data_IF_826031522767
#
_entry.id   IF_826031522767
#
_cell.length_a   1.000
_cell.length_b   1.000
_cell.length_c   1.000
_cell.angle_alpha   90.00
_cell.angle_beta   90.00
_cell.angle_gamma   90.00
#
_symmetry.space_group_name_H-M   'P 1'
#
loop_
_entity.id
_entity.type
_entity.pdbx_description
1 polymer ?
#
# COMPACT_ATOMS: atom_id res chain seq x y z
N UNK A 1 5.85 -14.18 1.78
CA UNK A 1 4.70 -13.22 1.34
C UNK A 1 5.53 -11.46 0.91
N UNK A 2 6.22 -10.71 -0.31
CA UNK A 2 6.50 -9.57 0.36
C UNK A 2 5.46 -8.56 0.36
N UNK A 3 5.49 -7.57 1.52
CA UNK A 3 4.48 -7.04 1.70
C UNK A 3 4.70 -5.07 1.09
N UNK A 4 4.04 -4.99 0.10
CA UNK A 4 4.14 -3.55 -0.48
C UNK A 4 3.00 -2.46 0.52
N UNK A 5 3.74 -1.38 0.32
CA UNK A 5 2.71 -0.34 1.21
C UNK A 5 2.63 0.72 0.21
N UNK A 6 1.64 1.02 -0.65
CA UNK A 6 1.08 2.33 -1.56
C UNK A 6 0.33 3.15 -1.00
N UNK A 7 1.05 4.28 -0.92
CA UNK A 7 0.53 6.23 -0.90
C UNK A 7 0.07 7.03 -1.61
N UNK A 8 -1.10 7.02 -1.79
CA UNK A 8 -0.99 7.88 -2.96
C UNK A 8 -2.50 8.61 -2.45
N UNK A 9 -2.67 9.48 -3.12
CA UNK A 9 -4.23 10.23 -2.72
C UNK A 9 -5.33 10.08 -4.47
N UNK A 10 -5.20 9.62 -4.84
CA UNK A 10 -6.12 9.32 -5.64
C UNK A 10 -6.44 7.48 -5.67
N UNK A 11 -7.59 7.48 -5.14
CA UNK A 11 -8.04 6.31 -4.90
C UNK A 11 -8.33 5.39 -6.47
N UNK A 12 -8.44 6.06 -7.46
CA UNK A 12 -7.96 4.85 -8.51
C UNK A 12 -6.94 4.46 -9.11
N UNK A 13 -5.71 4.93 -8.99
CA UNK A 13 -4.14 4.76 -8.65
C UNK A 13 -4.01 3.32 -7.84
N UNK A 14 -4.50 3.85 -6.44
CA UNK A 14 -4.36 3.01 -5.45
C UNK A 14 -5.32 1.70 -5.89
N UNK A 15 -6.42 1.72 -6.57
CA UNK A 15 -7.00 0.46 -6.41
C UNK A 15 -6.67 -0.45 -7.73
N UNK A 16 -5.99 0.37 -8.85
CA UNK A 16 -5.32 -0.11 -9.87
C UNK A 16 -4.16 -0.75 -9.85
N UNK A 17 -3.39 -0.08 -8.57
CA UNK A 17 -2.21 -0.72 -8.83
C UNK A 17 -2.37 -2.06 -7.70
N UNK A 18 -3.16 -1.67 -6.19
CA UNK A 18 -3.93 -2.76 -5.95
C UNK A 18 -4.07 -4.27 -6.14
N UNK A 19 -4.71 -4.05 -7.08
CA UNK A 19 -5.53 -5.34 -7.93
C UNK A 19 -4.33 -6.30 -8.88
N UNK A 20 -3.70 -5.31 -9.35
CA UNK A 20 -2.19 -5.71 -10.12
C UNK A 20 -0.83 -6.35 -9.12
N UNK A 21 -0.97 -5.81 -8.44
CA UNK A 21 0.18 -6.44 -6.79
C UNK A 21 -0.36 -7.78 -5.90
N UNK A 22 -1.37 -7.33 -5.98
CA UNK A 22 -2.54 -8.66 -5.40
C UNK A 22 -2.28 -9.78 -6.64
N UNK A 23 -2.31 -10.05 -7.41
CA UNK A 23 -2.67 -10.48 -9.18
C UNK A 23 -1.22 -11.50 -8.91
N UNK A 24 -0.35 -10.77 -8.80
CA UNK A 24 1.30 -11.21 -8.75
C UNK A 24 1.61 -11.91 -7.53
N UNK A 25 1.17 -11.82 -6.13
CA UNK A 25 0.84 -12.37 -4.93
C UNK A 25 1.41 -11.60 -4.20
N UNK A 26 1.73 -10.37 -4.03
CA UNK A 26 2.11 -9.62 -3.09
C UNK A 26 0.88 -9.44 -1.72
N UNK A 27 1.46 -8.82 -1.03
CA UNK A 27 0.76 -8.64 0.09
C UNK A 27 0.55 -7.06 0.28
N UNK A 28 -0.58 -6.04 0.02
CA UNK A 28 -0.49 -4.82 -0.24
C UNK A 28 -1.19 -4.40 0.87
N UNK A 29 -0.60 -3.06 1.52
CA UNK A 29 -1.39 -2.34 2.29
C UNK A 29 -1.73 -1.00 1.39
N UNK A 30 -2.82 -0.03 1.67
CA UNK A 30 -2.82 0.96 0.95
C UNK A 30 -3.63 2.42 2.12
N UNK A 31 -2.43 3.47 1.23
CA UNK A 31 -3.07 4.44 2.33
C UNK A 31 -3.21 5.37 1.45
N UNK A 32 -4.42 6.53 1.75
CA UNK A 32 -4.51 7.57 0.99
C UNK A 32 -3.98 9.10 1.80
N UNK A 33 -3.53 9.02 2.50
CA UNK A 33 -2.85 10.04 3.45
C UNK A 33 -1.37 9.80 3.88
N UNK A 34 -0.67 10.54 3.75
CA UNK A 34 0.44 10.44 4.35
C UNK A 34 0.95 10.37 6.07
N UNK A 35 -0.01 11.06 6.69
CA UNK A 35 0.02 11.45 7.90
C UNK A 35 -0.79 9.89 8.63
N UNK A 36 -1.93 9.42 8.25
CA UNK A 36 -2.59 8.19 8.14
C UNK A 36 -1.17 7.06 7.98
N UNK A 37 -0.49 7.10 6.38
CA UNK A 37 0.68 6.46 6.24
C UNK A 37 1.88 6.23 6.87
N UNK A 38 2.20 7.29 7.80
CA UNK A 38 3.82 7.13 8.39
C UNK A 38 3.49 6.55 9.62
N UNK A 39 2.26 6.00 10.54
CA UNK A 39 2.31 6.01 11.73
C UNK A 39 2.65 4.34 11.16
N UNK A 40 2.05 3.41 10.56
CA UNK A 40 1.62 1.99 9.43
C UNK A 40 2.74 1.89 9.27
N UNK A 41 3.76 2.78 8.68
CA UNK A 41 5.16 2.25 7.83
C UNK A 41 6.27 2.48 9.12
N UNK A 42 6.08 2.92 10.12
CA UNK A 42 7.20 3.17 11.06
C UNK A 42 6.60 1.82 12.19
N UNK A 43 5.23 1.71 12.71
CA UNK A 43 5.14 0.33 13.40
C UNK A 43 5.62 -1.14 12.63
N UNK A 44 4.84 -1.14 11.42
CA UNK A 44 4.80 -2.34 10.42
C UNK A 44 5.50 -1.99 9.38
N UNK A 45 6.99 -2.22 9.37
CA UNK A 45 7.75 -1.51 7.83
C UNK A 45 7.02 -2.67 6.42
N UNK A 46 7.09 -2.22 5.42
CA UNK A 46 6.66 -2.97 4.19
C UNK A 46 7.95 -3.56 4.13
N UNK A 47 8.19 -4.73 3.05
CA UNK A 47 9.37 -5.27 2.69
C UNK A 47 10.34 -4.53 1.85
#
# INVERSE_FOLDING_TARGET
MTTLALVDDDENIVASLKIFFEAEGYNVRTYHDGEAALPALTETPPD
#
